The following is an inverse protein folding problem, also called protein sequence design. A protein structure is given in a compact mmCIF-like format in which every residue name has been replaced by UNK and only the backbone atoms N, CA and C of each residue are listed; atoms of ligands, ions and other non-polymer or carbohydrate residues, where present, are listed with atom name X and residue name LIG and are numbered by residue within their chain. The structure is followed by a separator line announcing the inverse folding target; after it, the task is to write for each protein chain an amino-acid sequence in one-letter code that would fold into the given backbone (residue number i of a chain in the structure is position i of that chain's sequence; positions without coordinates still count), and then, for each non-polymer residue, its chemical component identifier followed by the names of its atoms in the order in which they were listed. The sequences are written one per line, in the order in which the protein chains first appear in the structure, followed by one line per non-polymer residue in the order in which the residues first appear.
data_IF_913561104321
#
_entry.id   IF_913561104321
#
_cell.length_a   1.000
_cell.length_b   1.000
_cell.length_c   1.000
_cell.angle_alpha   90.00
_cell.angle_beta   90.00
_cell.angle_gamma   90.00
#
_symmetry.space_group_name_H-M   'P 1'
#
loop_
_entity.id
_entity.type
_entity.pdbx_description
1 polymer ?
#
# COMPACT_ATOMS: atom_id res chain seq x y z
N UNK A 1 53.86 -23.12 33.99
CA UNK A 1 53.92 -22.64 32.95
C UNK A 1 52.80 -22.91 31.80
N UNK A 2 51.96 -24.29 32.08
CA UNK A 2 50.89 -24.63 31.25
C UNK A 2 49.43 -23.58 31.20
N UNK A 3 49.13 -23.74 33.23
CA UNK A 3 48.27 -22.34 33.40
C UNK A 3 48.40 -21.01 33.23
N UNK A 4 49.53 -20.34 33.13
CA UNK A 4 49.66 -19.14 32.81
C UNK A 4 49.64 -18.60 30.97
N UNK A 5 49.74 -19.49 30.65
CA UNK A 5 49.60 -19.46 29.13
C UNK A 5 47.82 -20.07 28.75
N UNK A 6 47.79 -20.41 29.55
CA UNK A 6 45.40 -20.71 29.03
C UNK A 6 45.38 -19.28 29.47
N UNK A 7 45.60 -18.32 30.66
CA UNK A 7 44.92 -17.10 30.96
C UNK A 7 45.37 -16.65 29.88
N UNK A 8 46.44 -15.91 29.41
CA UNK A 8 46.77 -15.08 28.27
C UNK A 8 46.13 -15.40 27.22
N UNK A 9 45.74 -16.50 26.86
CA UNK A 9 45.02 -16.76 25.75
C UNK A 9 43.63 -16.12 25.82
N UNK A 10 42.72 -16.52 27.21
CA UNK A 10 41.26 -16.24 27.51
C UNK A 10 41.37 -14.67 27.57
N UNK A 11 42.02 -13.66 28.53
CA UNK A 11 42.47 -12.31 27.80
C UNK A 11 42.47 -11.99 26.66
N UNK A 12 43.20 -12.77 26.31
CA UNK A 12 43.51 -12.15 24.40
C UNK A 12 42.07 -12.26 23.69
N UNK A 13 41.76 -13.49 24.10
CA UNK A 13 40.12 -13.88 23.26
C UNK A 13 38.89 -12.63 23.92
N UNK A 14 38.91 -12.39 25.26
CA UNK A 14 38.32 -11.99 25.49
C UNK A 14 38.48 -10.08 24.95
N UNK A 15 39.15 -9.78 25.07
CA UNK A 15 39.93 -8.42 23.85
C UNK A 15 39.46 -8.44 22.68
N UNK A 16 39.43 -9.59 21.90
CA UNK A 16 39.13 -9.70 20.13
C UNK A 16 37.68 -9.57 20.22
N UNK A 17 36.84 -10.52 21.35
CA UNK A 17 35.29 -10.35 21.18
C UNK A 17 35.00 -9.00 21.99
N UNK A 18 35.47 -8.39 22.69
CA UNK A 18 34.78 -6.83 22.79
C UNK A 18 35.31 -5.89 21.70
N UNK A 19 36.10 -5.98 21.02
CA UNK A 19 36.59 -5.25 19.49
C UNK A 19 35.67 -5.52 18.50
N UNK A 20 35.05 -6.20 18.57
CA UNK A 20 34.29 -6.91 17.16
C UNK A 20 32.89 -6.76 18.28
N UNK A 21 32.55 -7.02 19.27
CA UNK A 21 31.46 -6.30 19.46
C UNK A 21 31.22 -4.86 19.49
N UNK A 22 32.47 -3.97 19.53
CA UNK A 22 32.38 -2.18 19.34
C UNK A 22 32.21 -1.92 17.94
N UNK A 23 32.97 -2.69 16.94
CA UNK A 23 33.07 -2.90 15.86
C UNK A 23 32.18 -2.95 15.05
N UNK A 24 30.97 -4.12 15.49
CA UNK A 24 29.92 -4.32 15.38
C UNK A 24 28.47 -3.02 15.62
N UNK A 25 28.69 -2.65 16.71
CA UNK A 25 28.22 -1.32 17.40
C UNK A 25 28.27 -0.26 16.51
N UNK A 26 29.50 0.13 16.35
CA UNK A 26 30.25 1.39 15.66
C UNK A 26 29.22 1.41 14.16
N UNK A 27 29.29 0.00 13.51
CA UNK A 27 29.13 0.14 12.01
C UNK A 27 27.31 0.00 11.94
N UNK A 28 26.31 -0.17 12.84
CA UNK A 28 25.11 -0.01 13.06
C UNK A 28 24.68 1.02 13.16
N UNK A 29 25.20 1.87 14.51
CA UNK A 29 24.83 3.42 14.95
C UNK A 29 25.49 4.25 13.10
N UNK A 30 26.43 3.58 12.52
CA UNK A 30 26.95 4.47 11.59
C UNK A 30 25.55 4.22 10.50
N UNK A 31 25.46 2.87 10.18
CA UNK A 31 24.40 3.02 9.41
C UNK A 31 22.89 3.30 9.58
N UNK A 32 22.52 3.84 10.64
CA UNK A 32 21.16 4.42 11.17
C UNK A 32 21.93 6.06 11.26
N UNK A 33 22.79 6.27 11.17
CA UNK A 33 22.86 7.64 11.38
C UNK A 33 23.32 7.62 9.10
N UNK A 34 23.30 7.55 8.68
CA UNK A 34 23.26 7.37 7.30
C UNK A 34 21.61 7.12 6.28
N UNK A 35 21.04 6.54 6.93
CA UNK A 35 19.79 5.88 6.98
C UNK A 35 18.71 7.64 7.67
N UNK A 36 19.21 8.05 8.80
CA UNK A 36 18.36 8.93 8.82
C UNK A 36 18.58 10.50 8.18
N UNK A 37 19.87 10.39 7.95
CA UNK A 37 20.01 11.56 7.11
C UNK A 37 19.74 11.58 5.54
N UNK A 38 19.60 10.30 5.16
CA UNK A 38 19.01 10.23 3.87
C UNK A 38 17.58 10.62 3.95
N UNK A 39 17.16 9.64 4.75
CA UNK A 39 15.17 10.13 5.27
C UNK A 39 14.85 11.82 5.31
N UNK A 40 16.17 12.44 5.65
CA UNK A 40 15.68 14.19 6.10
C UNK A 40 15.79 14.82 4.70
N UNK A 41 17.16 14.35 4.06
CA UNK A 41 17.33 14.71 2.58
C UNK A 41 16.15 14.48 1.66
N UNK A 42 15.47 13.31 1.70
CA UNK A 42 14.38 12.95 0.94
C UNK A 42 13.28 14.28 1.36
N UNK A 43 12.99 13.78 2.83
CA UNK A 43 11.91 14.87 2.96
C UNK A 43 11.91 16.58 2.54
N UNK A 44 13.29 16.95 3.03
CA UNK A 44 13.47 18.60 2.46
C UNK A 44 13.28 18.78 0.99
N UNK A 45 13.94 17.60 0.20
CA UNK A 45 13.62 17.89 -1.40
C UNK A 45 12.22 18.17 -1.56
N UNK A 46 11.72 17.31 -0.92
CA UNK A 46 10.20 16.99 -1.66
C UNK A 46 9.60 18.11 -0.80
N UNK A 47 9.92 18.95 0.40
CA UNK A 47 9.25 19.97 1.13
C UNK A 47 9.36 21.34 0.63
N UNK A 48 10.69 21.26 -0.22
CA UNK A 48 11.68 22.89 -0.39
C UNK A 48 10.87 23.83 -1.23
N UNK A 49 10.03 23.40 -2.31
CA UNK A 49 9.59 23.96 -3.60
C UNK A 49 7.78 24.35 -3.73
N UNK A 50 7.16 24.95 -3.19
CA UNK A 50 5.86 25.47 -3.16
C UNK A 50 5.15 25.47 -4.56
N UNK A 51 6.28 25.79 -5.60
CA UNK A 51 5.43 26.51 -6.60
C UNK A 51 5.61 25.38 -8.00
N UNK A 52 6.06 24.32 -7.83
CA UNK A 52 5.71 22.63 -8.65
C UNK A 52 4.85 22.12 -7.98
N UNK A 53 4.04 22.47 -7.14
CA UNK A 53 2.97 21.87 -6.80
C UNK A 53 1.85 21.94 -7.80
N UNK A 54 2.12 20.66 -8.61
CA UNK A 54 0.18 20.31 -8.93
C UNK A 54 -0.71 20.59 -7.93
N UNK A 55 -1.80 21.33 -7.95
CA UNK A 55 -2.75 21.21 -7.07
C UNK A 55 -3.57 19.97 -7.22
N UNK A 56 -3.30 19.19 -6.83
CA UNK A 56 -3.66 17.92 -6.07
C UNK A 56 -4.98 17.64 -5.23
N UNK A 57 -5.50 19.21 -5.19
CA UNK A 57 -6.70 19.19 -4.35
C UNK A 57 -8.02 19.77 -4.75
N UNK A 58 -7.79 20.15 -6.11
CA UNK A 58 -9.02 20.21 -7.11
C UNK A 58 -9.91 19.15 -7.57
N UNK A 59 -9.98 17.72 -6.37
CA UNK A 59 -10.92 17.23 -6.97
C UNK A 59 -12.17 17.17 -6.94
N UNK A 60 -12.11 16.81 -7.84
CA UNK A 60 -14.11 17.10 -8.43
C UNK A 60 -14.68 15.71 -8.81
N UNK A 61 -15.47 14.97 -8.20
CA UNK A 61 -16.13 13.84 -7.95
C UNK A 61 -17.00 14.14 -9.56
N UNK A 62 -16.35 12.94 -10.56
CA UNK A 62 -18.11 13.11 -11.22
C UNK A 62 -18.89 11.80 -11.11
N UNK A 63 -18.18 10.75 -10.01
CA UNK A 63 -19.12 9.85 -9.88
C UNK A 63 -18.98 9.75 -8.11
N UNK A 64 -19.76 9.84 -7.68
CA UNK A 64 -19.74 10.10 -5.82
C UNK A 64 -20.65 8.99 -5.23
N UNK A 65 -20.43 8.55 -3.98
CA UNK A 65 -21.08 7.30 -3.12
C UNK A 65 -21.21 8.50 -2.23
N UNK A 66 -22.56 8.48 -1.34
CA UNK A 66 -22.70 9.05 0.08
C UNK A 66 -21.29 8.72 1.03
N UNK A 67 -22.40 8.86 2.68
CA UNK A 67 -21.30 8.84 3.32
C UNK A 67 -21.46 7.35 3.61
N UNK A 68 -20.33 7.00 4.25
CA UNK A 68 -20.37 5.65 4.72
C UNK A 68 -19.48 5.27 5.91
N UNK A 69 -20.60 5.04 6.28
CA UNK A 69 -20.88 4.30 8.03
C UNK A 69 -20.62 2.29 8.44
N UNK A 70 -19.34 2.26 8.15
CA UNK A 70 -18.96 0.90 8.13
C UNK A 70 -17.22 1.06 9.27
N UNK A 71 -17.08 -0.47 9.84
CA UNK A 71 -15.85 -0.46 10.15
C UNK A 71 -15.00 -0.14 9.35
N UNK A 72 -15.02 -1.15 8.48
CA UNK A 72 -13.61 -1.47 6.77
C UNK A 72 -14.50 -0.75 5.91
N UNK A 73 -13.42 0.31 5.21
CA UNK A 73 -13.74 0.23 4.43
C UNK A 73 -12.20 -0.10 2.67
N UNK A 74 -13.02 -0.72 1.76
CA UNK A 74 -12.12 -1.27 0.84
C UNK A 74 -12.15 -0.32 -0.28
N UNK A 75 -10.85 0.26 -0.98
CA UNK A 75 -10.94 0.81 -1.35
C UNK A 75 -9.79 0.39 -2.67
N UNK A 76 -10.97 0.10 -4.01
CA UNK A 76 -10.11 -0.92 -5.18
C UNK A 76 -9.79 0.20 -6.14
N UNK A 77 -8.39 0.09 -6.97
CA UNK A 77 -8.05 0.49 -7.59
C UNK A 77 -8.27 0.05 -8.74
N UNK A 78 -9.09 0.24 -9.35
CA UNK A 78 -9.79 0.24 -11.23
C UNK A 78 -9.81 0.75 -12.49
N UNK A 79 -9.59 0.21 -13.34
CA UNK A 79 -9.48 1.31 -14.54
C UNK A 79 -10.83 1.15 -15.46
N UNK A 80 -11.08 2.36 -15.86
CA UNK A 80 -12.79 2.19 -16.46
C UNK A 80 -12.91 1.11 -17.77
N UNK A 81 -12.20 0.55 -18.09
CA UNK A 81 -12.45 -0.80 -19.17
C UNK A 81 -12.44 -2.10 -18.19
N UNK A 82 -11.96 -2.18 -16.73
CA UNK A 82 -11.92 -3.52 -16.23
C UNK A 82 -13.16 -3.84 -15.51
N UNK A 83 -14.39 -3.83 -16.17
CA UNK A 83 -15.99 -4.23 -15.98
C UNK A 83 -16.14 -5.68 -15.37
N UNK A 84 -15.18 -6.68 -16.10
CA UNK A 84 -15.15 -7.91 -15.43
C UNK A 84 -14.51 -8.07 -14.12
N UNK A 85 -13.30 -7.11 -13.88
CA UNK A 85 -12.74 -7.41 -12.77
C UNK A 85 -13.61 -6.67 -11.94
N UNK A 86 -14.46 -5.77 -11.37
CA UNK A 86 -15.37 -4.76 -10.49
C UNK A 86 -16.21 -6.08 -10.59
N UNK A 87 -16.83 -7.00 -11.56
CA UNK A 87 -18.15 -7.87 -11.02
C UNK A 87 -17.97 -9.32 -10.78
N UNK A 88 -16.16 -9.37 -10.75
CA UNK A 88 -15.63 -10.39 -10.33
C UNK A 88 -15.67 -10.30 -8.68
N UNK A 89 -15.47 -9.03 -8.68
CA UNK A 89 -14.84 -8.42 -6.97
C UNK A 89 -16.40 -8.73 -6.28
N UNK A 90 -17.33 -7.70 -6.31
CA UNK A 90 -18.83 -8.11 -6.33
C UNK A 90 -19.35 -9.09 -6.06
N UNK A 91 -19.08 -10.25 -6.69
CA UNK A 91 -19.41 -11.19 -6.46
C UNK A 91 -18.36 -12.25 -5.56
N UNK A 92 -17.62 -11.84 -5.27
CA UNK A 92 -16.90 -12.79 -4.47
C UNK A 92 -16.25 -11.87 -3.08
N UNK A 93 -15.30 -11.60 -2.61
CA UNK A 93 -14.99 -10.74 -1.43
C UNK A 93 -15.80 -9.38 -1.27
N UNK A 94 -15.97 -8.45 -2.32
CA UNK A 94 -16.25 -7.63 -2.29
C UNK A 94 -18.06 -7.71 -1.82
N UNK A 95 -18.87 -9.11 -1.79
CA UNK A 95 -20.10 -9.03 -1.43
C UNK A 95 -20.14 -9.20 0.42
N UNK A 96 -19.20 -9.47 0.92
CA UNK A 96 -18.64 -9.55 2.34
C UNK A 96 -18.93 -8.28 3.00
N UNK A 97 -20.01 -8.11 3.50
CA UNK A 97 -20.75 -6.63 4.17
C UNK A 97 -20.73 -6.86 5.39
N UNK A 98 -20.84 -8.26 6.15
CA UNK A 98 -20.55 -8.09 7.61
C UNK A 98 -20.08 -9.54 8.35
N UNK A 99 -19.11 -9.54 8.98
CA UNK A 99 -18.64 -11.04 9.44
C UNK A 99 -18.30 -10.69 11.06
N UNK A 100 -18.68 -11.86 12.12
CA UNK A 100 -17.91 -11.67 13.28
C UNK A 100 -18.46 -10.04 13.82
N UNK A 101 -19.59 -9.39 13.62
CA UNK A 101 -19.81 -8.40 14.15
C UNK A 101 -18.97 -7.27 13.44
N UNK A 102 -18.10 -7.40 12.88
CA UNK A 102 -17.53 -6.42 11.93
C UNK A 102 -18.47 -6.18 10.24
N UNK A 103 -18.50 -4.61 10.38
CA UNK A 103 -19.05 -4.11 9.29
C UNK A 103 -18.11 -3.65 7.76
N UNK A 104 -18.35 -4.40 6.70
CA UNK A 104 -17.85 -3.91 5.89
C UNK A 104 -17.98 -3.09 4.36
N UNK A 105 -17.04 -2.10 3.52
CA UNK A 105 -17.85 -1.71 2.28
C UNK A 105 -17.27 -2.15 1.47
N UNK A 106 -17.34 -2.07 -0.02
CA UNK A 106 -16.17 -2.18 -1.18
C UNK A 106 -16.29 -1.23 -1.94
N UNK A 107 -15.58 -0.07 -2.42
CA UNK A 107 -16.10 0.79 -3.49
C UNK A 107 -14.28 0.73 -4.69
N UNK A 108 -14.82 0.90 -6.07
CA UNK A 108 -14.40 1.12 -7.10
C UNK A 108 -13.49 2.64 -7.19
N UNK A 109 -12.70 2.77 -7.12
CA UNK A 109 -11.88 4.30 -7.41
C UNK A 109 -11.13 4.28 -8.95
N UNK A 110 -11.80 5.13 -9.50
CA UNK A 110 -11.71 5.04 -11.13
C UNK A 110 -11.38 7.26 -11.22
N UNK A 111 -10.62 7.27 -12.70
CA UNK A 111 -10.14 8.50 -13.61
C UNK A 111 -11.46 8.42 -14.94
N UNK A 112 -11.23 9.16 -15.37
CA UNK A 112 -12.30 9.36 -16.56
C UNK A 112 -11.79 8.76 -17.26
N UNK A 113 -12.85 7.55 -17.82
CA UNK A 113 -12.77 7.06 -19.58
C UNK A 113 -12.18 7.90 -20.60
N UNK A 114 -11.50 7.56 -21.78
CA UNK A 114 -11.02 8.48 -22.74
C UNK A 114 -12.37 8.31 -23.63
N UNK A 115 -12.86 7.20 -23.70
CA UNK A 115 -13.97 7.13 -24.55
C UNK A 115 -15.09 7.46 -24.18
N UNK A 116 -16.46 8.29 -25.10
CA UNK A 116 -17.55 8.59 -24.26
C UNK A 116 -18.79 7.39 -24.27
N UNK A 117 -18.42 6.29 -24.94
CA UNK A 117 -19.02 5.20 -24.71
C UNK A 117 -18.96 4.03 -23.45
N UNK A 118 -17.48 4.35 -22.48
CA UNK A 118 -17.41 3.74 -21.75
C UNK A 118 -17.26 4.53 -20.76
N UNK A 119 -17.19 6.08 -21.20
CA UNK A 119 -17.99 6.85 -20.01
C UNK A 119 -19.91 6.76 -19.53
N UNK A 120 -20.37 6.53 -20.76
CA UNK A 120 -21.79 6.27 -20.15
C UNK A 120 -21.79 5.08 -19.86
N UNK A 121 -21.15 3.80 -20.00
CA UNK A 121 -21.29 2.53 -19.52
C UNK A 121 -21.15 2.42 -17.67
N UNK A 122 -20.00 3.38 -17.71
CA UNK A 122 -19.44 3.66 -16.40
C UNK A 122 -20.70 4.72 -15.33
N UNK A 123 -21.01 5.30 -16.02
CA UNK A 123 -22.60 5.79 -15.41
C UNK A 123 -23.57 4.99 -15.00
N UNK A 124 -23.95 3.97 -16.04
CA UNK A 124 -24.86 3.18 -15.86
C UNK A 124 -24.46 1.86 -14.95
N UNK A 125 -23.26 1.29 -14.52
CA UNK A 125 -22.60 0.41 -13.83
C UNK A 125 -22.79 1.10 -12.38
N UNK A 126 -22.63 2.48 -12.25
CA UNK A 126 -22.80 3.55 -10.81
C UNK A 126 -23.71 3.43 -10.33
N UNK A 127 -24.99 3.78 -10.92
CA UNK A 127 -26.22 3.76 -10.98
C UNK A 127 -26.47 2.79 -10.55
N UNK A 128 -26.05 1.83 -10.90
CA UNK A 128 -26.47 -0.03 -10.65
C UNK A 128 -26.26 -0.02 -8.97
N UNK A 129 -24.93 0.32 -9.40
CA UNK A 129 -24.65 -0.83 -7.87
C UNK A 129 -23.92 0.38 -6.97
N UNK A 130 -24.29 1.92 -7.06
CA UNK A 130 -23.63 2.90 -5.76
C UNK A 130 -22.11 2.38 -4.94
N UNK A 131 -21.24 2.16 -5.73
CA UNK A 131 -20.38 1.61 -5.16
C UNK A 131 -19.39 2.48 -6.18
N UNK A 132 -18.79 3.13 -6.67
CA UNK A 132 -17.92 3.84 -7.86
C UNK A 132 -17.69 5.29 -7.30
N UNK A 133 -16.35 5.73 -7.49
CA UNK A 133 -15.75 7.47 -7.04
C UNK A 133 -15.09 7.65 -8.12
N UNK A 134 -15.17 8.18 -8.94
CA UNK A 134 -14.42 9.00 -10.69
C UNK A 134 -13.86 10.16 -9.84
N UNK A 135 -12.57 10.72 -10.33
CA UNK A 135 -12.37 11.84 -9.98
C UNK A 135 -12.45 12.15 -11.62
N UNK A 136 -12.40 14.05 -12.09
CA UNK A 136 -12.39 14.28 -12.85
C UNK A 136 -10.73 14.62 -13.41
N UNK A 137 -10.11 13.65 -13.25
CA UNK A 137 -8.70 13.32 -14.07
C UNK A 137 -8.82 11.95 -15.43
N UNK A 138 -8.10 11.95 -16.10
CA UNK A 138 -8.17 10.67 -16.93
C UNK A 138 -7.59 9.77 -16.17
N UNK A 139 -8.06 8.47 -16.42
CA UNK A 139 -7.45 7.27 -15.89
C UNK A 139 -6.47 6.90 -16.94
N UNK A 140 -4.68 7.20 -16.38
CA UNK A 140 -3.81 6.69 -17.16
C UNK A 140 -3.07 6.41 -16.47
N UNK A 141 -2.35 5.40 -16.41
CA UNK A 141 -0.66 4.97 -15.43
C UNK A 141 -0.14 6.33 -14.89
N UNK A 142 0.03 7.27 -15.96
CA UNK A 142 0.75 8.67 -15.25
C UNK A 142 -0.26 9.59 -13.88
N UNK A 143 -1.11 8.92 -13.67
CA UNK A 143 -2.68 9.75 -12.93
C UNK A 143 -2.29 8.80 -11.51
N UNK A 144 -1.70 7.57 -11.55
CA UNK A 144 -2.01 6.71 -10.62
C UNK A 144 -1.82 7.60 -9.14
N UNK A 145 -0.95 8.51 -8.66
CA UNK A 145 -0.77 9.20 -7.90
C UNK A 145 -1.82 10.17 -7.64
N UNK A 146 -2.16 10.60 -8.61
CA UNK A 146 -3.62 11.71 -8.57
C UNK A 146 -4.94 10.61 -8.08
N UNK A 147 -5.00 9.05 -8.54
CA UNK A 147 -5.86 8.48 -8.11
C UNK A 147 -5.72 8.07 -6.47
N UNK A 148 -4.99 7.85 -6.57
CA UNK A 148 -4.51 7.62 -4.63
C UNK A 148 -4.33 8.61 -3.62
N UNK A 149 -3.82 10.20 -3.94
CA UNK A 149 -4.40 11.29 -3.04
C UNK A 149 -5.61 11.60 -3.53
N UNK A 150 -6.31 11.74 -4.34
CA UNK A 150 -7.76 11.60 -4.37
C UNK A 150 -8.67 10.29 -3.76
N UNK A 151 -8.17 9.58 -3.76
CA UNK A 151 -8.50 8.26 -2.66
C UNK A 151 -8.73 8.50 -1.10
N UNK A 152 -7.32 8.94 -1.00
CA UNK A 152 -7.32 9.81 0.97
C UNK A 152 -7.77 10.68 0.67
N UNK A 153 -8.26 11.87 0.10
CA UNK A 153 -9.26 12.87 -0.05
C UNK A 153 -10.55 12.26 -0.19
N UNK A 154 -10.82 11.49 -0.62
CA UNK A 154 -12.37 10.85 -0.34
C UNK A 154 -12.74 10.16 0.59
N UNK A 155 -11.58 9.24 1.76
CA UNK A 155 -12.19 8.84 2.51
C UNK A 155 -12.09 9.42 3.81
N UNK A 156 -11.48 10.83 4.33
CA UNK A 156 -11.34 11.65 4.65
C UNK A 156 -12.88 12.57 4.92
N UNK A 157 -13.44 12.63 4.31
CA UNK A 157 -14.49 13.42 3.85
C UNK A 157 -15.84 12.31 4.31
N UNK A 158 -15.66 11.04 3.73
CA UNK A 158 -16.61 10.33 3.72
C UNK A 158 -16.61 9.00 4.72
N UNK A 159 -15.74 8.75 5.31
CA UNK A 159 -15.56 7.26 6.02
C UNK A 159 -15.33 7.97 7.24
N UNK A 160 -16.30 8.81 7.92
CA UNK A 160 -15.90 9.11 9.36
C UNK A 160 -15.84 7.77 10.71
N UNK A 161 -16.55 7.39 10.39
CA UNK A 161 -16.65 5.69 11.22
C UNK A 161 -15.58 4.37 11.04
N UNK A 162 -14.70 4.43 9.78
CA UNK A 162 -14.03 3.37 9.67
C UNK A 162 -13.03 3.55 10.30
N UNK A 163 -12.77 2.08 11.34
CA UNK A 163 -11.68 1.97 12.03
C UNK A 163 -10.21 1.72 10.99
N UNK A 164 -10.50 0.80 9.98
CA UNK A 164 -9.55 0.64 9.23
C UNK A 164 -10.13 0.59 7.82
N UNK A 165 -8.55 1.65 7.05
CA UNK A 165 -9.19 1.55 5.45
C UNK A 165 -7.89 0.15 4.65
N UNK A 166 -8.32 -0.55 3.83
CA UNK A 166 -7.56 -1.48 2.64
C UNK A 166 -7.90 -0.90 1.40
N UNK A 167 -6.59 -0.51 0.87
CA UNK A 167 -6.39 0.21 -0.45
C UNK A 167 -5.29 -1.20 -0.83
N UNK A 168 -6.33 -1.58 -2.57
CA UNK A 168 -6.16 -2.60 -3.12
C UNK A 168 -6.21 -2.12 -4.34
N UNK A 169 -5.18 -2.90 -5.49
CA UNK A 169 -5.56 -3.07 -6.88
C UNK A 169 -6.63 -3.83 -7.39
N UNK A 170 -7.53 -3.82 -8.36
CA UNK A 170 -8.24 -4.75 -8.94
C UNK A 170 -8.00 -5.81 -9.12
N UNK A 171 -6.50 -6.58 -9.10
CA UNK A 171 -5.81 -7.49 -9.32
C UNK A 171 -5.08 -8.27 -8.27
N UNK A 172 -5.92 -7.96 -7.17
CA UNK A 172 -5.93 -8.55 -5.47
C UNK A 172 -6.92 -8.99 -4.73
N UNK A 173 -6.88 -10.45 -4.92
CA UNK A 173 -7.35 -11.40 -3.60
C UNK A 173 -7.35 -11.44 -2.40
N UNK A 174 -8.43 -10.55 -1.59
CA UNK A 174 -8.71 -10.35 -0.17
C UNK A 174 -9.14 -11.67 0.07
N UNK A 175 -8.94 -12.23 1.45
CA UNK A 175 -8.89 -12.65 1.88
C UNK A 175 -10.27 -11.76 3.38
N UNK A 176 -11.59 -11.46 3.49
CA UNK A 176 -12.10 -10.59 4.27
C UNK A 176 -12.05 -11.36 5.99
N UNK A 177 -12.13 -13.02 5.59
CA UNK A 177 -12.45 -13.66 6.84
C UNK A 177 -11.08 -13.58 7.69
N UNK A 178 -9.85 -13.95 7.31
CA UNK A 178 -8.73 -13.70 7.54
C UNK A 178 -8.30 -12.52 8.11
N UNK A 179 -8.91 -11.20 7.42
CA UNK A 179 -8.73 -10.10 7.65
C UNK A 179 -9.69 -9.44 8.87
N UNK A 180 -10.64 -10.06 9.00
CA UNK A 180 -11.46 -9.51 10.03
C UNK A 180 -11.01 -10.51 11.18
N UNK A 181 -10.70 -11.54 11.32
CA UNK A 181 -9.59 -12.55 12.25
C UNK A 181 -8.36 -12.22 12.79
N UNK A 182 -7.54 -11.58 12.02
CA UNK A 182 -6.28 -10.77 12.03
C UNK A 182 -6.42 -9.18 13.16
N UNK A 183 -7.89 -8.28 12.31
CA UNK A 183 -8.07 -7.32 13.12
C UNK A 183 -8.46 -7.27 14.66
N UNK A 184 -9.30 -8.85 14.69
CA UNK A 184 -9.66 -8.71 16.22
C UNK A 184 -8.52 -8.91 16.95
N UNK A 185 -7.21 -10.19 16.80
CA UNK A 185 -6.19 -10.18 17.71
C UNK A 185 -4.84 -9.14 17.66
N UNK A 186 -5.03 -8.23 16.30
CA UNK A 186 -4.14 -7.10 15.94
C UNK A 186 -4.17 -6.08 16.34
N UNK A 187 -4.26 -5.37 17.23
CA UNK A 187 -3.97 -3.62 17.25
C UNK A 187 -3.70 -2.99 16.58
N UNK A 188 -3.94 -2.09 15.40
CA UNK A 188 -3.43 -1.56 14.88
C UNK A 188 -2.79 0.09 15.15
N UNK A 189 -1.35 -0.15 15.35
CA UNK A 189 -1.05 1.53 15.98
C UNK A 189 -1.75 2.48 14.74
N UNK A 190 -2.03 3.95 15.07
CA UNK A 190 -2.62 5.10 14.49
C UNK A 190 -1.94 5.41 13.29
N UNK A 191 -0.72 5.71 13.74
CA UNK A 191 0.20 5.48 12.54
C UNK A 191 1.00 5.15 12.02
N UNK A 192 0.26 3.80 11.55
CA UNK A 192 0.87 2.47 11.06
C UNK A 192 0.33 2.38 9.66
N UNK A 193 0.54 1.87 7.93
CA UNK A 193 0.50 0.98 7.08
C UNK A 193 1.19 -0.13 7.67
N UNK A 194 0.05 -1.29 7.06
CA UNK A 194 0.54 -2.31 7.33
C UNK A 194 0.77 -3.38 5.64
N UNK A 195 1.76 -3.70 5.19
CA UNK A 195 1.83 -4.26 3.62
C UNK A 195 3.10 -4.77 3.56
N UNK A 196 3.34 -5.15 2.42
CA UNK A 196 4.74 -5.73 1.96
C UNK A 196 5.52 -4.98 1.67
N UNK A 197 6.66 -4.46 2.97
CA UNK A 197 7.50 -3.58 2.39
C UNK A 197 8.80 -3.83 1.75
N UNK A 198 8.59 -2.70 0.92
CA UNK A 198 10.11 -3.05 -0.12
C UNK A 198 11.66 -1.85 0.45
N UNK A 199 12.47 -2.49 0.46
CA UNK A 199 13.31 -1.72 1.24
C UNK A 199 14.69 -1.21 0.20
N UNK A 200 15.63 -0.81 0.39
CA UNK A 200 16.30 -0.18 -0.36
C UNK A 200 15.89 -0.27 -2.22
N UNK A 201 14.94 -0.03 -2.22
CA UNK A 201 14.50 -0.06 -3.81
C UNK A 201 15.29 0.81 -4.80
N UNK A 202 15.94 0.88 -6.17
CA UNK A 202 16.55 1.78 -7.00
C UNK A 202 15.66 2.12 -7.64
N UNK A 203 15.26 3.25 -7.88
CA UNK A 203 14.42 4.16 -8.86
C UNK A 203 14.48 3.49 -10.51
N UNK A 204 13.57 3.11 -11.42
CA UNK A 204 13.57 2.63 -12.41
C UNK A 204 14.17 3.51 -13.10
N UNK A 205 15.32 4.18 -13.86
CA UNK A 205 15.32 5.15 -14.79
C UNK A 205 15.40 5.25 -16.21
N UNK A 206 14.95 3.87 -17.01
CA UNK A 206 14.94 3.72 -18.15
C UNK A 206 13.23 4.23 -18.58
N UNK A 207 13.37 5.42 -19.22
CA UNK A 207 12.00 5.52 -20.25
C UNK A 207 11.53 4.54 -20.93
N UNK A 208 10.50 4.94 -20.75
CA UNK A 208 9.24 3.27 -21.17
C UNK A 208 9.22 2.47 -20.79
N UNK A 209 9.71 2.20 -19.39
CA UNK A 209 9.52 1.06 -18.73
C UNK A 209 8.53 1.48 -17.61
N UNK A 210 7.78 0.40 -16.66
CA UNK A 210 6.86 0.73 -16.03
C UNK A 210 7.52 1.28 -14.83
N UNK A 211 6.92 2.19 -13.68
CA UNK A 211 7.78 2.71 -12.78
C UNK A 211 8.98 3.65 -13.25
N UNK A 212 9.23 4.18 -14.09
CA UNK A 212 10.59 5.14 -14.60
C UNK A 212 9.81 6.62 -13.85
N UNK A 213 11.08 6.67 -12.87
CA UNK A 213 11.16 8.18 -12.19
C UNK A 213 12.29 9.09 -12.73
N UNK A 214 11.84 9.86 -13.31
CA UNK A 214 13.09 11.25 -14.08
C UNK A 214 13.97 11.14 -12.75
N UNK A 215 15.20 11.72 -13.05
CA UNK A 215 15.75 11.82 -12.10
C UNK A 215 15.85 13.47 -11.23
N UNK A 216 15.20 14.29 -12.19
CA UNK A 216 14.94 15.65 -11.90
C UNK A 216 13.63 15.54 -10.53
N UNK A 217 12.76 14.76 -10.76
CA UNK A 217 11.51 14.13 -10.29
C UNK A 217 12.17 13.37 -8.44
N UNK A 218 12.96 12.63 -8.55
CA UNK A 218 13.70 12.44 -7.70
C UNK A 218 14.75 11.54 -8.01
N UNK A 219 16.05 12.54 -7.39
CA UNK A 219 17.31 12.86 -7.61
C UNK A 219 18.60 11.66 -6.78
N UNK A 220 18.03 10.75 -5.76
CA UNK A 220 18.75 10.18 -4.59
C UNK A 220 18.70 8.38 -5.49
N UNK A 221 20.22 7.95 -5.21
CA UNK A 221 20.00 6.78 -5.50
C UNK A 221 19.21 5.23 -5.58
N UNK A 222 18.96 5.93 -4.33
CA UNK A 222 18.03 4.87 -3.58
C UNK A 222 16.51 4.98 -2.93
N UNK A 223 15.57 4.23 -3.29
CA UNK A 223 14.51 4.67 -2.84
C UNK A 223 13.73 4.94 -1.63
N UNK A 224 13.26 5.55 -0.84
CA UNK A 224 12.68 5.37 0.47
C UNK A 224 11.86 4.54 0.88
N UNK A 225 11.77 3.29 2.06
CA UNK A 225 10.98 2.25 2.18
C UNK A 225 9.42 2.31 1.85
N UNK A 226 8.85 1.53 1.10
CA UNK A 226 7.55 1.69 1.02
C UNK A 226 6.54 0.53 0.68
N UNK A 227 5.87 0.67 0.23
CA UNK A 227 4.65 -0.63 0.16
C UNK A 227 4.77 -0.70 -1.08
N UNK A 228 4.73 -2.25 -1.09
CA UNK A 228 3.83 -2.59 -2.33
C UNK A 228 2.49 -2.04 -2.77
N UNK A 229 2.74 -1.29 -4.64
CA UNK A 229 1.71 -0.92 -4.38
C UNK A 229 0.48 -1.59 -4.81
N UNK A 230 0.47 -3.01 -4.77
CA UNK A 230 -0.77 -3.90 -4.91
C UNK A 230 -1.81 -3.88 -3.97
N UNK A 231 -1.02 -3.61 -2.43
CA UNK A 231 -2.37 -3.58 -1.48
C UNK A 231 -1.69 -3.08 -0.30
N UNK A 232 -2.32 -2.44 0.72
CA UNK A 232 -2.27 -2.32 2.26
C UNK A 232 -3.10 -2.22 3.08
N UNK A 233 -3.07 -2.32 4.80
CA UNK A 233 -4.23 -1.98 4.97
C UNK A 233 -3.50 -0.93 5.98
N UNK A 234 -4.36 0.40 6.52
CA UNK A 234 -3.79 1.02 7.41
C UNK A 234 -5.01 2.05 7.82
N UNK A 235 -5.04 2.79 9.18
CA UNK A 235 -6.03 3.67 9.98
C UNK A 235 -6.46 4.79 8.87
N UNK A 236 -7.52 5.18 9.83
CA UNK A 236 -8.05 6.51 9.26
C UNK A 236 -7.14 7.86 9.68
N UNK A 237 -6.76 7.47 10.84
CA UNK A 237 -5.91 9.04 11.16
C UNK A 237 -4.77 8.96 10.19
N UNK A 238 -3.73 7.66 10.10
CA UNK A 238 -2.37 7.74 9.46
C UNK A 238 -3.17 7.83 7.84
N UNK A 239 -3.95 7.72 7.72
CA UNK A 239 -4.50 8.12 5.41
C UNK A 239 -4.57 9.35 6.03
N UNK A 240 -5.74 10.05 6.63
CA UNK A 240 -5.61 11.62 7.15
C UNK A 240 -4.17 12.28 7.15
N UNK A 241 -3.59 11.69 7.76
CA UNK A 241 -1.62 12.28 8.07
C UNK A 241 -1.24 12.11 6.45
N UNK A 242 -1.33 11.55 5.49
CA UNK A 242 -1.03 11.39 4.56
C UNK A 242 -1.53 12.50 3.41
N UNK A 243 -2.86 12.77 3.57
CA UNK A 243 -3.80 13.31 3.03
C UNK A 243 -3.24 14.67 3.03
N UNK A 244 -2.38 15.23 4.60
CA UNK A 244 -2.78 16.35 4.91
C UNK A 244 -0.57 16.71 4.11
N UNK A 245 0.22 15.53 4.54
CA UNK A 245 1.34 15.85 4.13
C UNK A 245 1.09 15.80 2.22
N UNK A 246 0.56 15.41 1.46
CA UNK A 246 0.46 15.43 -0.10
C UNK A 246 0.17 17.02 -0.17
N UNK A 247 -0.67 17.88 0.35
CA UNK A 247 -0.67 19.18 0.46
C UNK A 247 0.40 19.94 -0.14
N UNK A 248 1.49 19.75 0.46
CA UNK A 248 2.51 20.35 0.87
C UNK A 248 4.02 19.60 -0.07
N UNK A 249 3.94 18.63 -0.67
CA UNK A 249 4.79 17.55 -0.89
C UNK A 249 4.83 18.12 -2.70
N UNK A 250 5.70 17.72 -3.18
CA UNK A 250 6.63 17.68 -4.52
C UNK A 250 5.19 16.75 -5.22
N UNK A 251 4.91 16.38 -6.24
CA UNK A 251 4.43 15.23 -7.06
C UNK A 251 5.76 14.44 -7.90
N UNK A 252 5.13 13.05 -7.53
CA UNK A 252 6.11 11.84 -7.45
C UNK A 252 5.33 10.79 -8.45
N UNK A 253 5.15 10.66 -9.71
CA UNK A 253 4.81 9.77 -10.84
C UNK A 253 4.52 8.30 -10.09
N UNK A 254 5.04 7.83 -9.58
CA UNK A 254 4.85 6.47 -8.24
C UNK A 254 4.40 6.28 -7.53
N UNK A 255 3.11 5.98 -7.36
CA UNK A 255 2.20 6.18 -6.46
C UNK A 255 2.47 5.50 -5.24
N UNK A 256 2.72 4.35 -5.12
CA UNK A 256 3.48 3.52 -4.26
C UNK A 256 4.41 3.87 -3.60
N UNK A 257 5.25 4.30 -4.13
CA UNK A 257 6.56 5.05 -3.62
C UNK A 257 6.39 6.61 -3.19
N UNK A 258 5.42 7.77 -3.51
CA UNK A 258 4.68 8.75 -3.43
C UNK A 258 4.55 8.57 -2.13
N UNK A 259 3.20 7.95 -1.82
CA UNK A 259 2.19 7.79 -0.97
C UNK A 259 2.45 7.21 0.74
N UNK A 260 3.37 5.92 0.39
CA UNK A 260 3.44 4.94 1.40
C UNK A 260 5.34 5.33 1.82
N UNK A 261 5.58 5.71 0.71
CA UNK A 261 7.47 5.92 1.18
C UNK A 261 7.60 7.92 1.45
N UNK A 262 7.40 8.62 0.12
CA UNK A 262 7.90 9.55 0.67
C UNK A 262 6.35 10.59 1.34
N UNK A 263 5.12 10.44 1.45
CA UNK A 263 4.27 11.33 2.21
C UNK A 263 4.14 10.34 3.71
N UNK A 264 4.77 9.33 3.83
CA UNK A 264 4.79 8.55 5.06
C UNK A 264 5.90 8.76 6.24
N UNK A 265 7.19 9.36 5.31
CA UNK A 265 8.42 9.95 5.93
C UNK A 265 7.95 11.06 6.68
N UNK A 266 7.40 12.35 5.65
CA UNK A 266 6.93 13.95 6.30
C UNK A 266 5.87 13.36 7.19
N UNK A 267 5.15 12.83 7.20
CA UNK A 267 4.26 12.69 8.20
C UNK A 267 4.07 11.57 8.88
N UNK A 268 5.65 11.09 9.03
CA UNK A 268 5.97 9.78 10.49
C UNK A 268 4.67 9.33 10.48
N UNK A 269 4.40 8.33 9.42
CA UNK A 269 3.77 6.97 9.48
C UNK A 269 4.32 5.72 8.84
N UNK A 270 4.19 5.01 9.90
CA UNK A 270 5.56 3.82 9.74
C UNK A 270 4.99 2.45 9.04
N UNK A 271 5.66 1.73 8.14
CA UNK A 271 5.16 0.78 7.64
C UNK A 271 5.66 -0.60 8.44
N UNK A 272 4.39 -1.24 8.56
CA UNK A 272 4.96 -2.58 9.05
C UNK A 272 5.10 -3.69 8.02
N UNK A 273 5.90 -4.84 7.64
CA UNK A 273 5.39 -5.65 6.60
C UNK A 273 5.10 -6.91 7.55
N UNK A 274 3.63 -7.09 6.45
CA UNK A 274 3.19 -8.40 7.21
C UNK A 274 3.22 -9.43 6.69
N UNK A 275 4.28 -9.97 6.38
CA UNK A 275 5.13 -11.57 6.55
C UNK A 275 3.84 -12.45 5.83
N UNK A 276 3.58 -13.24 5.81
CA UNK A 276 2.61 -14.24 5.34
C UNK A 276 1.48 -13.76 5.05
N UNK A 277 1.27 -12.85 5.34
CA UNK A 277 -0.32 -12.31 5.09
C UNK A 277 -0.72 -11.89 4.11
N UNK A 278 0.76 -11.55 3.59
CA UNK A 278 0.55 -11.03 2.20
C UNK A 278 1.55 -11.82 1.41
N UNK A 279 1.04 -12.95 0.68
CA UNK A 279 1.50 -13.58 -1.15
C UNK A 279 1.36 -12.88 -1.93
N UNK A 280 2.73 -12.78 -2.58
CA UNK A 280 3.31 -12.62 -3.79
C UNK A 280 3.68 -13.55 -4.62
N UNK A 281 2.36 -14.10 -5.53
CA UNK A 281 2.47 -15.73 -6.32
C UNK A 281 2.45 -15.56 -7.56
N UNK A 282 2.64 -16.11 -8.15
CA UNK A 282 2.49 -16.63 -9.81
C UNK A 282 1.09 -17.50 -10.16
N UNK A 283 0.15 -17.56 -8.71
CA UNK A 283 -1.04 -17.91 -8.67
C UNK A 283 -1.03 -19.02 -9.88
N UNK A 284 -0.17 -20.09 -9.56
CA UNK A 284 -0.66 -21.39 -10.41
C UNK A 284 -0.27 -22.58 -9.86
N UNK A 285 0.57 -22.80 -8.68
CA UNK A 285 0.84 -23.76 -7.67
C UNK A 285 -0.35 -23.77 -6.54
N UNK A 286 -0.55 -25.19 -5.92
CA UNK A 286 -1.60 -26.47 -5.68
C UNK A 286 -1.00 -25.66 -3.95
N UNK A 287 0.20 -25.64 -4.06
CA UNK A 287 0.49 -25.21 -2.63
C UNK A 287 0.21 -24.53 -2.19
N UNK A 288 0.70 -23.13 -2.91
CA UNK A 288 0.07 -21.79 -2.70
C UNK A 288 -1.48 -21.42 -2.18
N UNK A 289 -2.50 -22.56 -2.54
CA UNK A 289 -3.74 -22.77 -2.54
C UNK A 289 -4.46 -22.41 -1.00
N UNK A 290 -3.32 -23.51 -0.61
CA UNK A 290 -4.33 -24.01 1.03
C UNK A 290 -3.04 -22.65 1.92
N UNK A 291 -2.33 -22.55 1.85
CA UNK A 291 -1.55 -20.76 2.21
C UNK A 291 -2.58 -19.84 2.05
N UNK A 292 -3.07 -19.95 1.14
CA UNK A 292 -3.67 -18.66 1.21
C UNK A 292 -5.31 -19.11 2.07
N UNK A 293 -5.70 -19.93 1.87
CA UNK A 293 -6.71 -20.43 2.72
C UNK A 293 -6.99 -20.40 3.42
N UNK A 294 -5.53 -20.56 4.38
CA UNK A 294 -5.37 -20.75 5.93
C UNK A 294 -5.03 -19.22 6.86
N UNK A 295 -4.40 -18.31 6.28
CA UNK A 295 -3.28 -17.51 6.68
C UNK A 295 -3.45 -16.08 5.93
N UNK A 296 -3.36 -16.10 4.93
CA UNK A 296 -2.82 -14.98 3.86
C UNK A 296 -4.24 -14.24 3.91
N UNK A 297 -4.15 -12.79 4.30
CA UNK A 297 -5.25 -11.38 4.09
C UNK A 297 -5.02 -11.52 2.41
N UNK A 298 -4.18 -10.75 2.27
CA UNK A 298 -3.84 -10.78 0.35
C UNK A 298 -3.41 -11.68 0.02
N UNK A 299 -3.35 -11.79 -1.79
CA UNK A 299 -2.70 -12.47 -2.65
C UNK A 299 -2.64 -11.31 -4.01
N UNK A 300 -1.39 -11.19 -4.44
CA UNK A 300 -1.35 -10.80 -5.61
C UNK A 300 -0.24 -11.23 -6.90
N UNK A 301 -0.50 -11.21 -7.92
CA UNK A 301 0.58 -12.08 -8.92
C UNK A 301 1.30 -10.35 -9.51
N UNK A 302 2.90 -10.66 -9.60
CA UNK A 302 3.19 -9.51 -10.24
C UNK A 302 3.09 -9.26 -12.16
N UNK A 303 2.59 -10.42 -11.83
CA UNK A 303 2.42 -10.11 -13.66
C UNK A 303 0.45 -10.20 -13.80
N UNK A 304 -0.08 -9.97 -12.97
CA UNK A 304 -1.74 -8.96 -13.21
C UNK A 304 -2.82 -9.46 -13.61
N UNK A 305 -2.72 -11.01 -13.37
CA UNK A 305 -3.43 -11.87 -13.82
C UNK A 305 -3.99 -12.94 -12.79
N UNK A 306 -4.37 -12.67 -11.68
CA UNK A 306 -4.73 -14.38 -11.02
C UNK A 306 -6.18 -14.38 -11.59
N UNK A 307 -6.10 -15.41 -12.28
CA UNK A 307 -7.24 -16.28 -12.88
C UNK A 307 -8.53 -17.10 -12.01
N UNK A 308 -7.41 -17.90 -10.94
CA UNK A 308 -8.58 -18.15 -10.28
C UNK A 308 -9.43 -17.58 -8.97
N UNK A 309 -9.65 -16.00 -8.75
CA UNK A 309 -10.35 -15.56 -7.75
C UNK A 309 -11.43 -16.23 -7.63
N UNK A 310 -12.41 -16.80 -8.94
CA UNK A 310 -13.31 -17.38 -8.52
C UNK A 310 -13.14 -18.72 -8.68
N UNK A 311 -12.31 -19.68 -8.51
CA UNK A 311 -12.62 -21.34 -7.91
C UNK A 311 -11.72 -21.44 -6.90
N UNK A 312 -10.91 -20.29 -6.21
CA UNK A 312 -10.53 -19.92 -4.61
C UNK A 312 -11.74 -19.57 -3.66
N UNK A 313 -12.60 -18.48 -3.91
CA UNK A 313 -14.21 -18.22 -3.37
C UNK A 313 -14.50 -18.98 -2.81
N UNK A 314 -14.76 -19.90 -3.10
CA UNK A 314 -16.05 -20.81 -2.98
C UNK A 314 -15.08 -21.30 -1.53
N UNK A 315 -14.06 -22.11 -2.04
CA UNK A 315 -12.70 -22.60 -0.86
C UNK A 315 -12.65 -21.50 0.35
N UNK A 316 -12.88 -20.37 0.20
CA UNK A 316 -12.54 -19.31 0.83
C UNK A 316 -13.72 -19.54 1.89
N UNK A 317 -15.04 -19.37 1.49
CA UNK A 317 -16.23 -19.31 2.16
C UNK A 317 -16.42 -20.60 2.86
N UNK A 318 -16.14 -21.90 2.41
CA UNK A 318 -15.98 -22.66 3.38
C UNK A 318 -15.07 -22.94 4.69
N UNK A 319 -14.29 -21.96 4.94
CA UNK A 319 -13.42 -22.34 5.69
C UNK A 319 -13.95 -21.58 7.37
N UNK A 320 -15.60 -20.84 7.23
CA UNK A 320 -16.12 -19.86 7.94
C UNK A 320 -16.73 -21.06 8.96
#
# INVERSE_FOLDING_TARGET
MRRIRLKLTWCAWMVFITFLVLWVMVTELRLLFSERDDSRRIVNFFSMDRDSFVNLHEFHFVLNTGVVDVDIVTMVNSRPSHVSRRSKIRKTFGSVRYFRGVSSATFFVLGLATNHDLQRQLHEEADTYGDMIQGNFIDHDQNMTHKHVMTMYWVERHCKRAKVIVKINDDVIVNPYNLVNYLKTTKIPNNTILCKVRTKGIPERRKGKNGYIPIEHYPFPVLPDYCSGFAYITTPHAYRKLCQASRDSRYLRNDGVYATGVLALQANVRRHHMGDKYIVSDCGEEENIERVLKDAIFVSNEKGQCRYLHELWPRIRTND
#
